data_IF_650940983099
#
_entry.id   IF_650940983099
#
_cell.length_a   1.000
_cell.length_b   1.000
_cell.length_c   1.000
_cell.angle_alpha   90.00
_cell.angle_beta   90.00
_cell.angle_gamma   90.00
#
_symmetry.space_group_name_H-M   'P 1'
#
loop_
_entity.id
_entity.type
_entity.pdbx_description
1 polymer ?
#
# COMPACT_ATOMS: atom_id res chain seq x y z
N UNK A 1 -1.10 4.07 18.81
CA UNK A 1 0.22 3.44 18.25
C UNK A 1 1.25 5.12 18.41
N UNK A 2 1.58 5.26 18.77
CA UNK A 2 2.54 6.00 19.12
C UNK A 2 4.07 5.91 17.33
N UNK A 3 3.76 6.87 17.12
CA UNK A 3 4.94 6.93 15.55
C UNK A 3 6.07 7.34 15.51
N UNK A 4 5.99 7.04 17.13
CA UNK A 4 7.93 7.16 17.36
C UNK A 4 8.99 6.32 16.75
N UNK A 5 8.80 5.60 15.59
CA UNK A 5 9.54 4.16 15.31
C UNK A 5 10.49 4.98 14.29
N UNK A 6 12.06 4.91 14.57
CA UNK A 6 12.56 5.62 13.73
C UNK A 6 13.03 4.38 12.59
N UNK A 7 12.93 3.43 12.94
CA UNK A 7 13.40 2.44 11.63
C UNK A 7 12.80 1.29 12.03
N UNK A 8 12.66 0.48 10.67
CA UNK A 8 12.14 -1.42 10.35
C UNK A 8 13.72 -2.11 11.03
N UNK A 9 13.38 -2.41 11.70
CA UNK A 9 14.60 -3.19 12.22
C UNK A 9 14.89 -4.46 11.70
N UNK A 10 16.03 -5.16 11.62
CA UNK A 10 16.21 -6.38 10.87
C UNK A 10 15.09 -7.83 10.84
N UNK A 11 14.76 -7.46 11.98
CA UNK A 11 13.77 -8.88 12.34
C UNK A 11 12.27 -8.44 11.23
N UNK A 12 11.63 -7.23 11.19
CA UNK A 12 10.64 -6.64 10.40
C UNK A 12 11.17 -7.05 9.32
N UNK A 13 12.19 -6.19 8.61
CA UNK A 13 12.71 -7.08 7.33
C UNK A 13 12.66 -8.57 7.26
N UNK A 14 12.92 -9.31 8.08
CA UNK A 14 13.34 -10.58 7.82
C UNK A 14 11.93 -11.21 7.89
N UNK A 15 11.16 -11.03 8.46
CA UNK A 15 9.65 -11.13 7.95
C UNK A 15 9.31 -11.38 6.97
N UNK A 16 9.24 -9.79 6.44
CA UNK A 16 8.85 -9.63 5.35
C UNK A 16 9.59 -10.50 4.23
N UNK A 17 10.82 -10.21 4.55
CA UNK A 17 11.18 -11.31 3.34
C UNK A 17 10.85 -12.87 3.46
N UNK A 18 10.49 -13.56 4.28
CA UNK A 18 9.81 -14.45 4.52
C UNK A 18 8.76 -14.31 3.91
N UNK A 19 7.58 -14.34 4.73
CA UNK A 19 6.84 -13.66 3.94
C UNK A 19 6.58 -13.97 2.06
N UNK A 20 7.61 -12.44 1.39
CA UNK A 20 8.13 -12.52 0.28
C UNK A 20 8.24 -13.94 -0.41
N UNK A 21 9.15 -14.85 0.04
CA UNK A 21 9.64 -15.84 -0.20
C UNK A 21 8.90 -16.83 -0.04
N UNK A 22 7.80 -17.38 0.60
CA UNK A 22 7.43 -18.11 0.83
C UNK A 22 5.63 -17.92 -0.08
N UNK A 23 5.29 -16.59 -0.73
CA UNK A 23 4.66 -16.57 -1.62
C UNK A 23 4.97 -16.70 -3.21
N UNK A 24 6.18 -16.43 -3.15
CA UNK A 24 6.33 -17.25 -4.58
C UNK A 24 6.70 -18.02 -4.49
N UNK A 25 7.12 -19.29 -3.29
CA UNK A 25 7.17 -20.92 -3.53
C UNK A 25 5.61 -21.20 -3.46
N UNK A 26 4.70 -20.43 -3.52
CA UNK A 26 3.54 -21.07 -3.23
C UNK A 26 2.40 -20.77 -4.72
N UNK A 27 2.62 -19.72 -5.30
CA UNK A 27 1.95 -19.14 -6.48
C UNK A 27 3.07 -19.10 -7.57
N UNK A 28 4.45 -19.13 -7.02
CA UNK A 28 5.21 -18.67 -8.32
C UNK A 28 5.37 -17.14 -8.38
N UNK A 29 6.49 -16.86 -9.39
CA UNK A 29 6.77 -15.22 -9.80
C UNK A 29 5.83 -14.55 -10.64
N UNK A 30 4.53 -14.41 -9.76
CA UNK A 30 3.38 -13.29 -10.41
C UNK A 30 3.40 -12.40 -10.12
N UNK A 31 3.11 -10.69 -10.75
CA UNK A 31 3.16 -9.27 -10.76
C UNK A 31 2.49 -9.19 -9.57
N UNK A 32 3.33 -9.02 -8.34
CA UNK A 32 2.69 -8.32 -7.02
C UNK A 32 2.69 -7.18 -6.06
N UNK A 33 2.10 -6.29 -5.82
CA UNK A 33 2.27 -5.27 -4.48
C UNK A 33 3.03 -5.65 -3.65
N UNK A 34 4.29 -5.67 -3.16
CA UNK A 34 4.65 -6.16 -1.79
C UNK A 34 4.38 -4.49 -1.00
N UNK A 35 3.28 -4.54 0.32
CA UNK A 35 3.32 -3.67 1.11
C UNK A 35 3.42 -3.40 2.19
N UNK A 36 4.38 -3.38 3.42
CA UNK A 36 4.50 -3.31 4.38
C UNK A 36 3.89 -1.92 5.16
N UNK A 37 3.03 -2.63 6.28
CA UNK A 37 2.02 -1.65 6.98
C UNK A 37 2.82 -1.35 7.95
N UNK A 38 3.33 -0.07 8.10
CA UNK A 38 4.69 -0.24 9.47
C UNK A 38 4.02 1.47 9.62
N UNK A 39 4.67 2.10 11.28
CA UNK A 39 4.91 3.59 11.12
C UNK A 39 6.23 4.10 10.57
N UNK A 40 7.12 2.96 10.93
CA UNK A 40 8.96 3.65 10.29
C UNK A 40 9.01 3.34 8.71
N UNK A 41 9.89 4.54 8.50
CA UNK A 41 10.10 4.22 6.85
C UNK A 41 11.68 4.19 6.49
N UNK A 42 12.55 4.26 7.22
CA UNK A 42 14.09 4.19 7.27
C UNK A 42 14.20 2.78 7.31
N UNK A 43 15.08 1.73 6.68
CA UNK A 43 15.75 0.49 6.94
C UNK A 43 17.02 1.17 7.87
N UNK A 44 16.53 0.23 9.12
CA UNK A 44 17.86 0.12 9.82
C UNK A 44 19.40 -0.57 9.32
N UNK A 45 20.41 -0.31 10.33
CA UNK A 45 22.23 -0.58 9.41
C UNK A 45 21.68 -1.72 8.80
N UNK A 46 21.17 -2.87 9.68
CA UNK A 46 21.26 -4.36 9.30
C UNK A 46 19.89 -5.18 8.82
N UNK A 47 19.14 -4.07 8.22
CA UNK A 47 17.95 -4.81 7.69
C UNK A 47 18.08 -4.17 6.30
N UNK A 48 17.41 -5.04 5.60
CA UNK A 48 17.50 -4.88 3.69
C UNK A 48 16.44 -5.86 3.11
N UNK A 49 15.99 -5.25 2.39
CA UNK A 49 14.53 -6.14 1.74
C UNK A 49 15.16 -6.89 0.57
N UNK A 50 14.44 -7.90 0.54
CA UNK A 50 15.09 -8.82 -1.12
C UNK A 50 13.89 -8.87 -2.29
N UNK A 51 12.96 -7.97 -1.66
CA UNK A 51 11.79 -7.86 -2.96
C UNK A 51 11.56 -6.39 -2.71
N UNK A 52 11.18 -5.70 -4.03
CA UNK A 52 10.04 -4.38 -4.04
C UNK A 52 9.34 -4.73 -2.63
N UNK A 53 9.48 -4.04 -1.96
CA UNK A 53 8.33 -3.61 -0.57
C UNK A 53 8.19 -1.94 -0.79
N UNK A 54 7.21 -1.78 -0.50
CA UNK A 54 6.40 -0.65 -0.56
C UNK A 54 6.05 -0.25 0.84
N UNK A 55 6.28 1.35 1.40
CA UNK A 55 5.46 1.08 2.74
C UNK A 55 4.45 2.10 2.83
N UNK A 56 2.94 1.29 3.75
CA UNK A 56 1.79 1.90 3.94
C UNK A 56 1.84 2.38 5.76
N UNK A 57 2.11 4.05 5.37
CA UNK A 57 2.17 4.36 7.07
C UNK A 57 0.97 4.85 7.21
N UNK A 58 0.75 5.55 8.80
CA UNK A 58 -0.65 6.13 9.24
C UNK A 58 -1.34 7.01 8.39
N UNK A 59 -0.23 8.25 7.57
CA UNK A 59 -0.76 9.56 6.85
C UNK A 59 -1.64 9.17 5.97
N UNK A 60 -0.80 7.88 4.67
CA UNK A 60 -0.94 7.68 4.05
C UNK A 60 -2.19 6.18 3.93
N UNK A 61 -2.46 5.64 5.06
CA UNK A 61 -3.64 4.52 4.72
C UNK A 61 -4.82 5.70 5.19
N UNK A 62 -4.74 6.77 6.37
CA UNK A 62 -5.53 8.00 6.57
C UNK A 62 -6.18 7.99 4.92
N UNK A 63 -5.47 8.82 4.28
CA UNK A 63 -5.64 9.03 3.25
C UNK A 63 -6.29 7.89 2.08
N UNK A 64 -5.95 7.13 1.92
CA UNK A 64 -6.83 5.56 1.38
C UNK A 64 -8.09 5.67 2.08
N UNK A 65 -8.30 5.29 2.81
CA UNK A 65 -9.40 5.54 3.37
C UNK A 65 -10.57 7.07 3.73
N UNK A 66 -9.80 7.67 2.95
CA UNK A 66 -10.93 9.15 2.12
C UNK A 66 -11.24 8.26 1.43
N UNK A 67 -10.38 8.46 0.63
CA UNK A 67 -10.25 7.88 -0.76
C UNK A 67 -11.82 6.70 -1.31
N UNK A 68 -11.43 5.66 -0.53
CA UNK A 68 -12.29 4.78 -0.23
C UNK A 68 -13.90 5.19 0.09
N UNK A 69 -13.82 5.98 1.08
CA UNK A 69 -15.23 6.31 1.56
C UNK A 69 -15.48 7.30 0.40
N UNK A 70 -14.96 8.40 0.13
CA UNK A 70 -15.28 9.54 -1.23
C UNK A 70 -16.16 8.79 -2.12
N UNK A 71 -15.29 7.68 -2.62
CA UNK A 71 -15.63 6.77 -3.75
C UNK A 71 -17.07 6.09 -4.05
N UNK A 72 -17.61 5.29 -2.10
CA UNK A 72 -18.52 5.08 -2.06
C UNK A 72 -19.71 6.27 -1.47
N UNK A 73 -19.67 7.27 -1.67
CA UNK A 73 -20.41 8.47 -1.26
C UNK A 73 -20.80 8.53 -3.01
N UNK A 74 -19.93 8.52 -3.61
CA UNK A 74 -20.61 8.91 -5.43
C UNK A 74 -21.68 8.24 -5.73
N UNK A 75 -22.07 6.33 -5.04
CA UNK A 75 -23.27 5.67 -5.12
C UNK A 75 -24.34 6.56 -4.38
N UNK A 76 -24.37 7.23 -3.33
CA UNK A 76 -25.47 7.58 -2.19
C UNK A 76 -26.61 8.48 -3.60
N UNK A 77 -26.06 9.46 -4.78
CA UNK A 77 -27.12 10.38 -5.14
C UNK A 77 -27.27 9.29 -6.41
N UNK A 78 -27.30 8.25 -6.66
CA UNK A 78 -27.36 7.60 -8.00
C UNK A 78 -28.55 6.48 -7.76
N UNK A 79 -29.05 6.12 -8.85
CA UNK A 79 -29.83 5.00 -8.89
C UNK A 79 -28.77 3.52 -9.49
N UNK A 80 -28.78 3.02 -8.67
CA UNK A 80 -27.07 1.72 -8.69
C UNK A 80 -28.32 0.54 -9.96
N UNK A 81 -29.35 1.26 -10.14
CA UNK A 81 -30.57 0.35 -11.68
C UNK A 81 -29.72 0.62 -13.00
N UNK A 82 -29.66 2.16 -13.00
CA UNK A 82 -29.12 2.93 -14.42
C UNK A 82 -27.92 3.25 -14.34
N UNK A 83 -26.55 2.82 -13.02
CA UNK A 83 -25.48 3.13 -12.97
C UNK A 83 -24.74 2.36 -13.97
N UNK A 84 -24.28 3.22 -15.35
CA UNK A 84 -23.08 2.20 -15.80
C UNK A 84 -21.72 2.04 -15.95
N UNK A 85 -20.39 1.59 -16.32
CA UNK A 85 -19.70 0.85 -15.70
C UNK A 85 -18.45 1.75 -15.99
N UNK A 86 -19.43 2.35 -17.14
CA UNK A 86 -17.76 3.78 -17.25
C UNK A 86 -17.89 5.23 -16.58
N UNK A 87 -18.92 4.92 -15.66
CA UNK A 87 -19.16 6.24 -14.58
C UNK A 87 -18.24 5.46 -13.51
N UNK A 88 -18.63 4.64 -12.94
CA UNK A 88 -17.86 3.67 -11.82
C UNK A 88 -16.41 3.83 -11.78
N UNK A 89 -16.09 3.90 -13.16
CA UNK A 89 -14.49 3.48 -13.58
C UNK A 89 -13.68 5.16 -13.63
N UNK A 90 -14.86 6.44 -13.50
CA UNK A 90 -14.49 7.39 -13.65
C UNK A 90 -14.36 7.87 -12.31
N UNK A 91 -15.16 7.34 -11.03
CA UNK A 91 -14.97 7.31 -9.95
C UNK A 91 -13.62 6.27 -9.35
N UNK A 92 -13.45 5.62 -10.15
CA UNK A 92 -12.19 4.92 -9.49
C UNK A 92 -10.73 5.19 -10.03
N UNK A 93 -10.88 6.30 -11.18
CA UNK A 93 -9.76 6.87 -11.66
C UNK A 93 -10.00 8.37 -10.52
N UNK A 94 -10.65 8.73 -10.37
CA UNK A 94 -11.10 10.13 -9.45
C UNK A 94 -10.59 9.77 -8.08
N UNK A 95 -11.19 8.98 -7.62
CA UNK A 95 -10.63 8.87 -6.19
C UNK A 95 -9.18 7.85 -5.88
N UNK A 96 -8.72 8.13 -6.89
CA UNK A 96 -6.86 7.33 -7.11
C UNK A 96 -6.84 5.80 -6.65
N UNK A 97 -7.73 4.75 -6.68
CA UNK A 97 -8.54 3.61 -6.71
C UNK A 97 -7.90 2.20 -7.41
N UNK A 98 -7.52 2.83 -8.73
CA UNK A 98 -6.52 2.17 -9.82
C UNK A 98 -5.55 1.50 -8.89
N UNK A 99 -5.52 0.17 -9.72
CA UNK A 99 -3.66 -0.47 -9.21
C UNK A 99 -2.58 -0.02 -9.18
N UNK A 100 -2.48 0.95 -10.41
CA UNK A 100 -1.74 1.93 -10.90
C UNK A 100 -1.49 2.72 -9.43
N UNK A 101 -2.93 3.60 -9.44
CA UNK A 101 -2.42 4.90 -8.82
C UNK A 101 -2.37 4.27 -6.96
N UNK A 102 -2.83 3.41 -6.92
CA UNK A 102 -2.53 2.50 -5.43
C UNK A 102 -1.18 2.98 -4.65
N UNK A 103 -0.41 2.22 -5.90
CA UNK A 103 0.72 1.85 -5.77
C UNK A 103 1.38 3.52 -5.60
N UNK A 104 1.36 4.12 -5.99
CA UNK A 104 2.16 5.37 -6.02
C UNK A 104 1.25 6.26 -4.97
N UNK A 105 0.14 6.71 -4.79
CA UNK A 105 -0.55 7.67 -4.25
C UNK A 105 -0.18 7.03 -2.45
N UNK A 106 -0.74 6.29 -2.40
CA UNK A 106 -1.25 5.17 -0.81
C UNK A 106 0.13 4.90 -0.21
N UNK A 107 1.44 4.41 -1.10
CA UNK A 107 2.39 3.74 -0.44
C UNK A 107 3.88 4.82 -0.78
N UNK A 108 4.82 4.78 0.38
CA UNK A 108 6.35 5.11 -0.21
C UNK A 108 6.96 3.96 -0.23
N UNK A 109 8.48 4.31 -1.00
CA UNK A 109 9.48 3.63 -0.83
C UNK A 109 10.18 3.17 0.49
N UNK A 110 10.49 2.68 0.99
CA UNK A 110 11.88 2.33 1.89
C UNK A 110 12.82 4.06 1.85
N UNK A 111 13.35 4.08 3.06
CA UNK A 111 14.11 5.36 2.90
C UNK A 111 15.22 3.98 3.16
N UNK A 112 16.43 4.07 2.06
CA UNK A 112 17.48 3.55 2.67
C UNK A 112 18.40 4.27 4.12
N UNK A 113 19.35 3.39 4.90
CA UNK A 113 20.10 3.81 5.75
C UNK A 113 20.93 5.14 5.21
N UNK A 114 20.78 6.20 5.85
CA UNK A 114 21.89 7.44 5.20
C UNK A 114 22.92 7.15 6.81
N UNK A 115 23.95 7.04 6.43
CA UNK A 115 25.50 6.95 6.97
C UNK A 115 25.63 8.41 8.13
#
# INVERSE_FOLDING_TARGET
MKDDREEIVKHEGGQMNTHCAWFENTYGKVPVTRILVIPAINLGYATRFTHDVRILRRGKLRDLKKCITAFFNEFRAYDLETLHETQVFKWLVHHHLRAEDFLNEHTEPPREYQR
#
